data_IF_819620323991
#
_entry.id   IF_819620323991
#
_cell.length_a   1.000
_cell.length_b   1.000
_cell.length_c   1.000
_cell.angle_alpha   90.00
_cell.angle_beta   90.00
_cell.angle_gamma   90.00
#
_symmetry.space_group_name_H-M   'P 1'
#
loop_
_entity.id
_entity.type
_entity.pdbx_description
1 polymer ?
#
# COMPACT_ATOMS: atom_id res chain seq x y z
N UNK A 1 -41.29 -17.99 -50.33
CA UNK A 1 -39.66 -17.89 -50.80
C UNK A 1 -38.97 -17.24 -48.96
N UNK A 2 -38.21 -17.97 -48.88
CA UNK A 2 -37.45 -17.38 -47.39
C UNK A 2 -36.45 -16.01 -47.67
N UNK A 3 -36.39 -15.38 -46.91
CA UNK A 3 -35.17 -14.53 -46.85
C UNK A 3 -35.31 -13.63 -45.55
N UNK A 4 -34.89 -13.99 -44.63
CA UNK A 4 -33.83 -13.65 -44.14
C UNK A 4 -33.37 -12.50 -43.13
N UNK A 5 -33.13 -12.83 -42.07
CA UNK A 5 -32.91 -12.22 -40.84
C UNK A 5 -31.35 -11.36 -40.83
N UNK A 6 -30.93 -10.35 -40.45
CA UNK A 6 -29.78 -10.00 -40.27
C UNK A 6 -29.85 -9.37 -38.92
N UNK A 7 -29.11 -10.11 -37.88
CA UNK A 7 -28.45 -9.40 -36.27
C UNK A 7 -27.06 -9.21 -36.27
N UNK A 8 -27.41 -7.64 -36.17
CA UNK A 8 -25.69 -7.26 -36.32
C UNK A 8 -25.13 -7.27 -34.75
N UNK A 9 -23.97 -7.97 -34.78
CA UNK A 9 -23.28 -8.67 -33.37
C UNK A 9 -22.51 -7.26 -33.08
N UNK A 10 -22.44 -6.49 -31.83
CA UNK A 10 -21.28 -6.06 -31.71
C UNK A 10 -20.31 -7.16 -30.92
N UNK A 11 -19.31 -6.99 -31.56
CA UNK A 11 -17.69 -7.41 -31.09
C UNK A 11 -17.34 -6.32 -30.88
N UNK A 12 -17.35 -6.43 -28.35
CA UNK A 12 -16.49 -5.48 -27.86
C UNK A 12 -14.78 -6.44 -28.33
N UNK A 13 -14.03 -5.05 -27.75
CA UNK A 13 -12.38 -5.61 -27.82
C UNK A 13 -12.03 -5.95 -26.23
N UNK A 14 -12.18 -6.90 -26.16
CA UNK A 14 -11.58 -7.13 -24.74
C UNK A 14 -9.82 -6.68 -24.86
N UNK A 15 -10.28 -5.34 -23.91
CA UNK A 15 -8.40 -5.27 -23.68
C UNK A 15 -7.75 -6.53 -22.74
N UNK A 16 -7.02 -6.94 -23.15
CA UNK A 16 -6.08 -7.78 -22.38
C UNK A 16 -5.12 -6.76 -22.04
N UNK A 17 -4.73 -6.46 -20.90
CA UNK A 17 -3.75 -5.92 -20.00
C UNK A 17 -2.75 -7.10 -19.23
N UNK A 18 -2.11 -7.18 -20.81
CA UNK A 18 -0.69 -8.03 -20.05
C UNK A 18 0.08 -7.07 -18.75
N UNK A 19 -0.23 -7.62 -17.80
CA UNK A 19 0.53 -6.92 -16.86
C UNK A 19 2.00 -7.58 -16.65
N UNK A 20 2.78 -6.65 -17.17
CA UNK A 20 4.94 -7.13 -17.00
C UNK A 20 4.93 -6.08 -16.35
N UNK A 21 4.50 -5.33 -15.08
CA UNK A 21 5.26 -4.13 -14.41
C UNK A 21 6.05 -5.10 -14.02
N UNK A 22 7.27 -4.71 -13.41
CA UNK A 22 7.89 -5.62 -12.64
C UNK A 22 7.43 -5.32 -11.28
N UNK A 23 7.39 -6.77 -10.75
CA UNK A 23 6.73 -6.77 -9.15
C UNK A 23 8.31 -6.29 -8.30
N UNK A 24 8.06 -4.84 -7.58
CA UNK A 24 9.33 -4.49 -6.67
C UNK A 24 9.27 -4.98 -5.18
N UNK A 25 10.00 -5.95 -4.88
CA UNK A 25 10.15 -6.52 -4.06
C UNK A 25 10.93 -5.66 -2.70
N UNK A 26 10.03 -5.20 -1.89
CA UNK A 26 10.54 -4.42 -0.36
C UNK A 26 11.20 -5.40 0.33
N UNK A 27 12.33 -4.39 0.90
CA UNK A 27 13.09 -4.92 1.95
C UNK A 27 12.73 -4.00 3.62
N UNK A 28 11.94 -5.22 4.39
CA UNK A 28 12.06 -4.18 6.01
C UNK A 28 13.07 -3.87 6.34
N UNK A 29 14.34 -3.94 6.10
CA UNK A 29 15.19 -3.44 7.17
C UNK A 29 15.34 -1.86 6.14
N UNK A 30 15.22 -2.19 4.97
CA UNK A 30 15.34 -0.45 4.35
C UNK A 30 14.08 0.36 4.79
N UNK A 31 13.10 -0.47 4.54
CA UNK A 31 11.68 0.08 5.19
C UNK A 31 12.16 0.68 6.68
N UNK A 32 12.28 -0.11 7.44
CA UNK A 32 12.59 0.67 8.79
C UNK A 32 13.50 1.57 8.99
N UNK A 33 14.39 1.90 8.29
CA UNK A 33 15.53 3.38 8.06
C UNK A 33 14.09 4.42 7.89
N UNK A 34 13.27 3.83 6.83
CA UNK A 34 12.64 5.35 6.04
C UNK A 34 11.56 5.72 7.13
N UNK A 35 10.56 4.93 8.09
CA UNK A 35 10.04 4.95 9.17
C UNK A 35 10.01 5.63 10.27
N UNK A 36 11.19 5.22 10.89
CA UNK A 36 12.33 6.33 11.81
C UNK A 36 12.28 7.66 11.13
N UNK A 37 12.94 7.81 10.13
CA UNK A 37 13.26 9.08 9.56
C UNK A 37 12.02 9.72 9.51
N UNK A 38 11.13 9.75 9.07
CA UNK A 38 9.72 10.34 7.99
C UNK A 38 8.17 10.27 9.06
N UNK A 39 8.42 9.24 9.83
CA UNK A 39 6.81 8.55 10.28
C UNK A 39 7.13 8.67 12.19
N UNK A 40 7.96 8.42 12.58
CA UNK A 40 8.43 8.22 14.26
C UNK A 40 8.29 9.27 14.95
N UNK A 41 8.03 10.75 14.47
CA UNK A 41 7.46 11.77 14.95
C UNK A 41 6.31 11.89 15.46
N UNK A 42 5.16 11.31 15.04
CA UNK A 42 4.09 11.14 15.42
C UNK A 42 3.34 9.36 15.69
N UNK A 43 4.33 8.50 15.07
CA UNK A 43 3.56 6.94 15.13
C UNK A 43 4.85 6.41 16.32
N UNK A 44 4.97 5.16 17.00
CA UNK A 44 5.47 4.47 17.78
C UNK A 44 5.69 3.06 16.06
N UNK A 45 6.80 3.99 15.92
CA UNK A 45 7.54 2.26 14.91
C UNK A 45 8.16 1.51 15.05
N UNK A 46 8.99 0.78 16.20
CA UNK A 46 9.55 0.02 16.63
C UNK A 46 8.61 -1.06 17.10
N UNK A 47 9.02 -2.16 17.42
CA UNK A 47 8.27 -3.46 17.95
C UNK A 47 7.06 -3.22 18.86
N UNK A 48 7.61 -2.10 20.00
CA UNK A 48 7.05 -1.47 21.58
C UNK A 48 7.02 -0.28 21.71
N UNK A 49 6.60 0.32 22.68
CA UNK A 49 6.23 1.83 22.97
C UNK A 49 5.22 2.52 22.44
N UNK A 50 5.27 3.73 22.88
CA UNK A 50 3.78 4.44 22.57
C UNK A 50 3.84 5.12 21.61
N UNK A 51 3.09 5.90 20.84
CA UNK A 51 3.04 6.68 19.99
C UNK A 51 3.23 8.08 20.51
N UNK A 52 4.36 9.20 20.31
CA UNK A 52 4.36 10.13 20.42
C UNK A 52 3.17 11.34 20.18
N UNK A 53 2.05 10.69 19.24
CA UNK A 53 0.78 11.45 18.98
C UNK A 53 0.00 10.41 19.58
N UNK A 54 -0.46 10.66 20.53
CA UNK A 54 -1.99 9.72 21.06
C UNK A 54 -2.98 9.06 19.82
N UNK A 55 -3.44 9.81 18.99
CA UNK A 55 -4.23 9.42 17.73
C UNK A 55 -3.84 8.48 16.19
N UNK A 56 -2.45 9.20 16.71
CA UNK A 56 -1.32 7.93 15.81
C UNK A 56 -1.08 6.62 16.30
N UNK A 57 -1.79 5.48 15.70
CA UNK A 57 -1.08 4.36 16.43
C UNK A 57 -0.32 3.65 16.00
N UNK A 58 -0.13 2.86 16.86
CA UNK A 58 1.64 1.83 16.80
C UNK A 58 1.94 1.59 15.53
N UNK A 59 2.71 1.02 14.68
CA UNK A 59 2.75 0.38 13.66
C UNK A 59 2.20 -0.93 13.74
N UNK A 60 2.57 -1.53 14.49
CA UNK A 60 2.56 -3.21 15.09
C UNK A 60 0.95 -3.29 15.25
N UNK A 61 0.04 -2.50 15.42
CA UNK A 61 -1.70 -2.22 15.59
C UNK A 61 -1.91 -2.26 14.51
N UNK A 62 -1.60 -1.66 13.00
CA UNK A 62 -2.15 -1.09 12.13
C UNK A 62 -2.33 -2.54 11.00
N UNK A 63 -2.09 -3.82 11.55
CA UNK A 63 -2.86 -4.55 10.81
C UNK A 63 -3.76 -5.17 11.14
N UNK A 64 -4.39 -4.48 12.50
CA UNK A 64 -5.35 -5.26 12.87
C UNK A 64 -6.91 -4.19 11.94
N UNK A 65 -6.42 -2.90 12.25
CA UNK A 65 -7.35 -2.05 11.41
C UNK A 65 -7.66 -2.55 10.07
N UNK A 66 -6.83 -2.64 9.37
CA UNK A 66 -6.49 -2.93 7.61
C UNK A 66 -5.45 -3.99 7.47
N UNK A 67 -5.42 -4.53 6.01
CA UNK A 67 -4.54 -4.95 5.70
C UNK A 67 -3.32 -3.74 5.07
N UNK A 68 -2.22 -3.67 6.02
CA UNK A 68 -1.43 -2.75 5.58
C UNK A 68 -0.80 -2.34 4.25
N UNK A 69 -1.13 -3.60 3.55
CA UNK A 69 -0.38 -3.53 1.72
C UNK A 69 -1.29 -2.65 0.86
N UNK A 70 -2.52 -2.57 1.21
CA UNK A 70 -3.85 -1.39 0.28
C UNK A 70 -3.22 -0.05 0.81
N UNK A 71 -2.17 0.23 1.80
CA UNK A 71 -1.31 1.60 1.80
C UNK A 71 -0.39 1.96 0.75
N UNK A 72 0.23 0.90 -0.18
CA UNK A 72 0.72 1.01 -1.26
C UNK A 72 0.34 1.93 -2.50
N UNK A 73 -0.94 2.28 -2.79
CA UNK A 73 -2.00 2.74 -3.46
C UNK A 73 -1.69 4.13 -3.32
N UNK A 74 -1.93 4.85 -1.62
CA UNK A 74 -2.05 5.74 -1.08
C UNK A 74 -0.62 6.72 -0.89
N UNK A 75 0.63 4.87 -0.77
CA UNK A 75 1.68 6.16 -0.96
C UNK A 75 2.33 6.40 -1.98
N UNK A 76 1.57 5.73 -3.00
CA UNK A 76 2.33 6.03 -4.51
C UNK A 76 1.31 7.17 -5.50
N UNK A 77 0.34 7.58 -4.47
CA UNK A 77 -0.47 8.65 -4.97
C UNK A 77 0.27 10.15 -4.05
N UNK A 78 0.94 9.73 -3.06
CA UNK A 78 1.12 10.92 -2.34
C UNK A 78 0.45 10.81 -1.03
N UNK A 79 1.02 10.04 0.18
CA UNK A 79 0.35 9.62 0.90
C UNK A 79 -0.82 10.81 1.31
N UNK A 80 -2.01 11.30 1.03
CA UNK A 80 -2.88 11.45 1.72
C UNK A 80 -3.48 10.79 2.34
N UNK A 81 -3.60 10.57 3.60
CA UNK A 81 -4.41 9.49 4.88
C UNK A 81 -5.57 10.55 4.71
N UNK A 82 -6.61 9.53 5.75
CA UNK A 82 -7.86 10.50 6.27
C UNK A 82 -8.11 11.21 7.19
N UNK A 83 -6.50 11.46 8.16
CA UNK A 83 -6.37 12.41 8.22
C UNK A 83 -5.26 13.96 8.17
N UNK A 84 -6.41 15.16 8.38
CA UNK A 84 -4.93 16.30 8.16
C UNK A 84 -3.76 16.23 8.71
N UNK A 85 -3.67 15.90 9.71
CA UNK A 85 -2.57 16.00 10.60
C UNK A 85 -1.01 14.99 10.24
N UNK A 86 -1.47 13.69 9.13
CA UNK A 86 -0.58 13.35 8.72
C UNK A 86 0.05 13.86 7.11
N UNK A 87 0.86 14.47 7.28
CA UNK A 87 1.67 15.23 6.75
C UNK A 87 1.78 13.94 4.76
N UNK A 88 1.90 14.53 3.89
CA UNK A 88 1.82 13.89 2.66
C UNK A 88 3.42 13.67 2.67
N UNK A 89 3.90 12.20 1.90
CA UNK A 89 5.29 11.71 1.47
C UNK A 89 5.42 11.51 0.35
N UNK A 90 6.28 11.82 -0.16
CA UNK A 90 7.05 11.91 -1.56
C UNK A 90 7.80 10.80 -1.19
N UNK A 91 7.62 9.16 -2.11
CA UNK A 91 8.10 8.23 -1.95
C UNK A 91 8.68 7.73 -3.50
N UNK A 92 10.02 7.18 -3.52
CA UNK A 92 10.22 6.20 -4.78
C UNK A 92 9.24 4.65 -4.98
N UNK A 93 8.97 4.49 -5.60
CA UNK A 93 8.04 2.75 -5.95
C UNK A 93 8.93 2.10 -4.78
N UNK A 94 10.16 1.88 -5.14
CA UNK A 94 11.46 1.04 -3.95
C UNK A 94 11.35 1.12 -2.47
N UNK A 95 10.93 2.56 -2.74
CA UNK A 95 10.44 3.21 -0.88
C UNK A 95 9.32 2.52 -0.23
N UNK A 96 8.13 2.94 -1.46
CA UNK A 96 7.30 2.19 -1.01
C UNK A 96 7.09 0.95 -0.46
N UNK A 97 7.49 -0.11 -1.52
CA UNK A 97 7.46 -1.25 -1.58
C UNK A 97 8.61 -1.71 -0.11
N UNK A 98 9.84 -0.94 0.42
CA UNK A 98 10.54 -0.85 1.37
C UNK A 98 9.31 -0.89 2.48
N UNK A 99 8.75 0.25 2.74
CA UNK A 99 7.70 0.82 3.93
C UNK A 99 6.47 -0.32 3.86
N UNK A 100 5.88 -0.70 2.75
CA UNK A 100 5.33 -2.02 2.97
C UNK A 100 5.85 -2.69 3.78
N UNK A 101 6.97 -3.38 3.25
CA UNK A 101 7.37 -4.89 3.63
C UNK A 101 7.89 -4.63 4.87
N UNK A 102 8.10 -3.21 5.76
CA UNK A 102 8.56 -3.02 6.93
C UNK A 102 7.04 -3.43 8.08
N UNK A 103 5.93 -2.31 7.33
CA UNK A 103 4.51 -2.41 7.97
C UNK A 103 4.20 -3.62 8.11
N UNK A 104 4.46 -4.69 7.13
CA UNK A 104 4.06 -6.15 7.25
C UNK A 104 4.36 -6.86 8.42
N UNK A 105 5.98 -6.49 8.44
CA UNK A 105 6.77 -7.09 9.13
C UNK A 105 6.57 -7.12 10.91
N UNK A 106 6.36 -5.49 11.03
CA UNK A 106 6.09 -4.66 12.46
C UNK A 106 4.63 -5.58 12.83
N UNK A 107 3.35 -5.58 12.12
CA UNK A 107 1.83 -5.70 12.71
C UNK A 107 1.64 -6.95 11.95
N UNK A 108 2.93 -7.64 11.89
CA UNK A 108 2.46 -9.63 11.70
C UNK A 108 1.69 -9.91 10.20
N UNK A 109 1.47 -9.05 9.65
CA UNK A 109 0.63 -9.12 8.66
C UNK A 109 1.47 -9.68 7.10
N UNK A 110 2.44 -9.96 6.99
CA UNK A 110 3.15 -10.04 5.85
C UNK A 110 2.92 -11.60 5.33
N UNK A 111 3.24 -11.84 4.28
CA UNK A 111 2.48 -13.01 3.44
C UNK A 111 3.28 -14.49 4.35
N UNK A 112 2.48 -15.23 4.69
CA UNK A 112 3.12 -16.74 5.49
C UNK A 112 3.00 -16.62 7.02
N UNK A 113 1.97 -15.64 8.08
CA UNK A 113 1.41 -16.00 9.06
C UNK A 113 0.12 -15.81 8.92
#
# INVERSE_FOLDING_TARGET
MLGALALAGCAGEAVRQNGTEPVVMGSADRGAILVRQQCAGCHAVEHSGDSPLAAAPPFRDMGVLYPVRDLQEAFAEGLVTAHPAMPAFELQPTEIADVIAYLESVSGTGPGR
#
